data_IF_971166417942
#
_entry.id   IF_971166417942
#
_cell.length_a   1.000
_cell.length_b   1.000
_cell.length_c   1.000
_cell.angle_alpha   90.00
_cell.angle_beta   90.00
_cell.angle_gamma   90.00
#
_symmetry.space_group_name_H-M   'P 1'
#
loop_
_entity.id
_entity.type
_entity.pdbx_description
1 polymer ?
#
# COMPACT_ATOMS: atom_id res chain seq x y z
N UNK A 1 17.05 -20.67 -20.55
CA UNK A 1 17.65 -21.23 -18.80
C UNK A 1 18.79 -20.89 -19.33
N UNK A 2 19.84 -19.86 -19.62
CA UNK A 2 21.02 -19.90 -19.91
C UNK A 2 22.02 -18.85 -20.35
N UNK A 3 20.91 -16.89 -20.00
CA UNK A 3 21.01 -16.04 -19.49
C UNK A 3 21.09 -15.31 -17.80
N UNK A 4 20.61 -16.40 -17.52
CA UNK A 4 20.08 -15.88 -15.86
C UNK A 4 21.39 -16.21 -14.78
N UNK A 5 22.37 -16.31 -15.33
CA UNK A 5 23.30 -17.05 -14.42
C UNK A 5 24.81 -15.60 -14.67
N UNK A 6 25.01 -14.77 -15.93
CA UNK A 6 25.56 -13.94 -15.86
C UNK A 6 26.01 -12.87 -15.37
N UNK A 7 24.78 -12.32 -14.70
CA UNK A 7 24.86 -10.89 -13.81
C UNK A 7 25.13 -10.71 -12.13
N UNK A 8 25.04 -12.37 -11.93
CA UNK A 8 25.50 -12.35 -10.28
C UNK A 8 26.81 -12.29 -9.85
N UNK A 9 27.93 -12.16 -10.69
CA UNK A 9 29.38 -11.70 -10.64
C UNK A 9 29.93 -10.11 -10.64
N UNK A 10 28.83 -9.40 -10.20
CA UNK A 10 29.21 -8.14 -11.03
C UNK A 10 28.67 -6.61 -9.73
N UNK A 11 27.74 -7.46 -8.63
CA UNK A 11 27.05 -6.68 -7.62
C UNK A 11 27.99 -5.95 -7.13
N UNK A 12 28.81 -4.78 -7.54
CA UNK A 12 29.67 -3.37 -6.84
C UNK A 12 28.39 -3.08 -6.32
N UNK A 13 28.33 -2.47 -5.15
CA UNK A 13 27.64 -2.39 -3.76
C UNK A 13 26.88 -0.65 -4.52
N UNK A 14 25.25 -0.98 -4.33
CA UNK A 14 24.39 0.35 -4.82
C UNK A 14 24.47 1.24 -3.97
N UNK A 15 25.29 2.40 -4.32
CA UNK A 15 24.94 3.37 -4.42
C UNK A 15 24.31 4.58 -5.48
N UNK A 16 23.24 5.07 -5.12
CA UNK A 16 22.21 6.06 -5.30
C UNK A 16 23.76 6.91 -6.52
N UNK A 17 23.26 7.33 -7.71
CA UNK A 17 24.69 8.38 -8.32
C UNK A 17 24.66 9.44 -7.72
N UNK A 18 25.53 9.96 -7.42
CA UNK A 18 26.07 11.41 -7.02
C UNK A 18 25.94 11.94 -8.53
N UNK A 19 25.31 13.03 -8.65
CA UNK A 19 25.05 13.51 -9.93
C UNK A 19 25.75 14.61 -10.12
N UNK A 20 25.90 15.67 -8.63
CA UNK A 20 26.49 16.53 -8.41
C UNK A 20 26.37 17.07 -6.66
N UNK A 21 27.45 17.68 -6.28
CA UNK A 21 27.60 18.43 -4.61
C UNK A 21 28.43 18.91 -5.05
N UNK A 22 27.59 20.87 -4.48
CA UNK A 22 28.18 22.10 -3.77
C UNK A 22 29.43 21.61 -3.18
N UNK A 23 30.75 22.10 -3.30
CA UNK A 23 32.16 22.20 -2.56
C UNK A 23 31.86 22.05 -0.66
N UNK A 24 30.78 22.58 -0.35
CA UNK A 24 30.38 22.43 0.74
C UNK A 24 29.35 21.83 1.18
N UNK A 25 28.70 20.87 0.45
CA UNK A 25 28.17 20.12 0.88
C UNK A 25 26.82 20.56 0.87
N UNK A 26 26.44 21.36 0.85
CA UNK A 26 24.56 22.43 1.24
C UNK A 26 23.58 21.87 0.61
N UNK A 27 24.38 22.07 -1.39
CA UNK A 27 23.39 21.32 -1.94
C UNK A 27 24.13 20.28 -3.10
N UNK A 28 23.06 19.13 -3.09
CA UNK A 28 23.34 18.06 -3.88
C UNK A 28 22.18 17.46 -4.85
N UNK A 29 22.82 16.54 -5.88
CA UNK A 29 21.38 15.77 -6.74
C UNK A 29 22.19 14.37 -6.68
N UNK A 30 20.79 13.73 -6.39
CA UNK A 30 21.32 12.48 -6.28
C UNK A 30 20.76 11.56 -7.27
N UNK A 31 20.62 10.19 -8.16
CA UNK A 31 19.60 9.30 -8.52
C UNK A 31 19.59 8.30 -8.17
N UNK A 32 18.87 7.28 -7.49
CA UNK A 32 18.17 6.59 -7.10
C UNK A 32 18.08 5.54 -8.14
N UNK A 33 18.03 4.04 -8.10
CA UNK A 33 17.54 3.70 -9.19
C UNK A 33 17.29 2.08 -8.68
N UNK A 34 15.95 1.95 -9.42
CA UNK A 34 15.92 0.41 -8.89
C UNK A 34 14.89 -0.67 -9.48
N UNK A 35 15.20 -1.79 -10.12
CA UNK A 35 14.77 -2.42 -11.10
C UNK A 35 14.25 -3.93 -10.47
N UNK A 36 12.95 -4.12 -10.13
CA UNK A 36 12.27 -5.39 -9.56
C UNK A 36 11.57 -5.78 -10.51
N UNK A 37 11.89 -7.56 -10.18
CA UNK A 37 11.31 -8.79 -11.00
C UNK A 37 10.55 -9.79 -10.40
N UNK A 38 8.86 -9.98 -10.68
CA UNK A 38 8.04 -10.60 -9.85
C UNK A 38 7.65 -11.46 -11.14
N UNK A 39 7.19 -12.84 -10.27
CA UNK A 39 7.07 -14.04 -11.12
C UNK A 39 5.89 -14.54 -10.00
N UNK A 40 4.64 -14.36 -10.84
CA UNK A 40 3.81 -14.97 -9.77
C UNK A 40 3.55 -16.71 -11.08
N UNK A 41 3.02 -17.49 -9.94
CA UNK A 41 1.78 -19.27 -10.49
C UNK A 41 1.04 -18.73 -9.23
N UNK A 42 -0.79 -19.43 -10.10
CA UNK A 42 -1.57 -19.14 -9.60
C UNK A 42 -2.86 -20.62 -9.93
N UNK A 43 -2.86 -21.09 -9.12
CA UNK A 43 -3.95 -22.69 -9.12
C UNK A 43 -5.76 -21.78 -8.56
N UNK A 44 -6.18 -21.51 -9.47
CA UNK A 44 -7.89 -21.18 -9.56
C UNK A 44 -8.36 -22.39 -8.45
N UNK A 45 -9.23 -21.89 -8.11
CA UNK A 45 -10.91 -22.78 -7.68
C UNK A 45 -11.85 -23.01 -8.86
N UNK A 46 -12.67 -24.11 -8.34
CA UNK A 46 -13.06 -24.26 -9.74
C UNK A 46 -14.25 -24.00 -9.89
N UNK A 47 -13.95 -22.70 -10.95
CA UNK A 47 -14.93 -21.47 -11.20
C UNK A 47 -15.04 -21.05 -12.61
N UNK A 48 -15.15 -22.16 -13.39
CA UNK A 48 -14.80 -21.59 -15.43
C UNK A 48 -15.37 -20.50 -15.33
N UNK A 49 -16.27 -19.68 -15.08
CA UNK A 49 -16.59 -18.51 -15.55
C UNK A 49 -16.17 -16.95 -14.85
N UNK A 50 -15.30 -17.39 -13.65
CA UNK A 50 -14.41 -16.59 -13.12
C UNK A 50 -12.82 -16.53 -13.69
N UNK A 51 -12.20 -17.83 -14.02
CA UNK A 51 -10.95 -18.76 -14.01
C UNK A 51 -11.30 -19.34 -15.63
N UNK A 52 -10.96 -18.66 -16.82
CA UNK A 52 -11.07 -19.65 -17.94
C UNK A 52 -10.45 -20.38 -18.14
N UNK A 53 -8.70 -20.75 -16.95
CA UNK A 53 -7.84 -21.81 -16.77
C UNK A 53 -7.65 -21.99 -15.54
N UNK A 54 -7.44 -23.08 -14.90
CA UNK A 54 -7.02 -23.57 -13.81
C UNK A 54 -5.76 -23.34 -13.02
N UNK A 55 -4.47 -23.13 -14.21
CA UNK A 55 -3.56 -22.42 -13.77
C UNK A 55 -3.32 -20.95 -14.62
N UNK A 56 -2.51 -20.39 -13.34
CA UNK A 56 -2.31 -18.71 -14.63
C UNK A 56 -0.97 -18.26 -14.31
N UNK A 57 -0.02 -18.18 -14.76
CA UNK A 57 1.44 -17.20 -14.60
C UNK A 57 0.91 -15.52 -15.04
N UNK A 58 1.59 -14.76 -14.08
CA UNK A 58 1.99 -13.57 -14.25
C UNK A 58 3.29 -12.90 -14.11
N UNK A 59 4.19 -12.30 -15.02
CA UNK A 59 5.20 -11.70 -14.95
C UNK A 59 5.25 -9.67 -14.73
N UNK A 60 5.70 -9.61 -13.37
CA UNK A 60 6.45 -7.75 -14.01
C UNK A 60 7.40 -7.27 -13.48
N UNK A 61 7.90 -7.00 -14.50
CA UNK A 61 8.91 -5.68 -14.38
C UNK A 61 8.97 -4.43 -14.11
N UNK A 62 9.67 -3.85 -13.23
CA UNK A 62 9.66 -2.67 -12.72
C UNK A 62 10.62 -2.20 -12.69
N UNK A 63 11.17 -0.53 -13.07
CA UNK A 63 12.08 0.07 -13.18
C UNK A 63 11.74 1.54 -12.71
N UNK A 64 12.71 2.42 -11.80
CA UNK A 64 12.12 3.39 -10.99
C UNK A 64 13.61 4.00 -11.23
N UNK A 65 13.39 5.66 -11.54
CA UNK A 65 14.66 6.47 -10.77
C UNK A 65 13.88 7.35 -10.47
N UNK A 66 14.71 7.47 -9.34
CA UNK A 66 14.35 8.58 -7.60
C UNK A 66 15.34 9.69 -8.09
N UNK A 67 14.99 11.17 -8.60
CA UNK A 67 16.10 11.70 -8.68
C UNK A 67 15.89 12.76 -7.43
N UNK A 68 16.88 13.11 -5.96
CA UNK A 68 16.80 13.32 -5.26
C UNK A 68 17.52 14.55 -5.04
N UNK A 69 17.50 16.24 -4.98
CA UNK A 69 17.97 17.35 -4.74
C UNK A 69 17.64 18.22 -3.11
N UNK A 70 19.08 18.36 -2.67
CA UNK A 70 18.76 19.79 -1.98
C UNK A 70 19.05 20.86 -2.64
N UNK A 71 18.19 21.87 -3.27
CA UNK A 71 18.43 23.05 -4.45
C UNK A 71 19.29 23.96 -3.55
N UNK A 72 18.57 24.31 -2.19
CA UNK A 72 18.98 25.14 -1.10
C UNK A 72 18.77 24.20 0.34
N UNK A 73 19.60 25.07 1.35
CA UNK A 73 19.68 24.69 2.69
C UNK A 73 17.98 24.54 3.11
N UNK A 74 17.10 24.83 2.50
CA UNK A 74 15.75 24.69 3.51
C UNK A 74 14.90 24.01 2.34
N UNK A 75 15.64 23.76 0.87
CA UNK A 75 14.73 23.34 -0.11
C UNK A 75 15.19 22.38 -0.69
N UNK A 76 13.99 21.15 -0.49
CA UNK A 76 14.55 20.11 -1.29
C UNK A 76 13.53 19.72 -2.37
N UNK A 77 14.04 18.88 -3.20
CA UNK A 77 13.22 18.48 -4.23
C UNK A 77 13.20 16.61 -4.91
N UNK A 78 12.42 16.11 -4.89
CA UNK A 78 11.93 14.80 -5.27
C UNK A 78 11.43 14.32 -6.78
N UNK A 79 12.13 13.72 -7.38
CA UNK A 79 11.19 13.19 -8.34
C UNK A 79 11.54 11.66 -8.44
N UNK A 80 10.03 11.02 -9.07
CA UNK A 80 10.37 9.56 -9.50
C UNK A 80 9.48 9.50 -10.23
N UNK A 81 10.11 8.47 -11.03
CA UNK A 81 9.96 7.91 -12.64
C UNK A 81 9.78 6.64 -12.35
N UNK A 82 8.27 5.78 -12.77
CA UNK A 82 8.31 4.67 -12.94
C UNK A 82 7.87 3.75 -13.63
N UNK A 83 8.73 2.77 -14.18
CA UNK A 83 8.13 1.91 -15.52
C UNK A 83 7.62 0.60 -15.23
N UNK A 84 6.83 0.28 -15.73
CA UNK A 84 5.93 -1.32 -15.56
C UNK A 84 6.04 -2.18 -16.42
N UNK A 85 6.51 -3.28 -17.11
CA UNK A 85 5.70 -4.40 -18.09
C UNK A 85 5.67 -5.42 -17.22
N UNK A 86 4.05 -5.67 -17.51
CA UNK A 86 3.07 -6.76 -16.52
C UNK A 86 2.82 -7.56 -18.48
N UNK A 87 3.10 -9.00 -17.89
CA UNK A 87 3.16 -9.97 -18.74
C UNK A 87 1.90 -11.25 -18.03
N UNK A 88 0.57 -11.69 -18.75
CA UNK A 88 -0.23 -12.48 -18.52
C UNK A 88 -0.51 -13.38 -18.69
N UNK A 89 -0.39 -14.85 -18.40
CA UNK A 89 -0.88 -16.24 -19.44
C UNK A 89 -2.42 -15.88 -20.31
N UNK A 90 -2.11 -16.30 -21.08
CA UNK A 90 -3.67 -16.28 -22.01
C UNK A 90 -5.01 -16.92 -20.81
N UNK A 91 -6.19 -16.18 -20.50
CA UNK A 91 -7.18 -16.83 -20.01
C UNK A 91 -6.96 -17.15 -18.61
N UNK A 92 -5.83 -15.87 -17.97
CA UNK A 92 -5.69 -15.42 -16.88
C UNK A 92 -6.52 -15.21 -16.03
N UNK A 93 -7.95 -14.42 -16.21
CA UNK A 93 -8.52 -13.84 -15.64
C UNK A 93 -7.99 -12.96 -14.42
N UNK A 94 -8.92 -13.49 -13.42
CA UNK A 94 -8.52 -12.55 -12.16
C UNK A 94 -7.86 -13.19 -11.25
N UNK A 95 -7.06 -14.44 -12.01
CA UNK A 95 -6.05 -15.41 -11.19
C UNK A 95 -4.46 -14.71 -11.51
N UNK A 96 -4.61 -13.87 -12.79
CA UNK A 96 -3.36 -12.89 -13.23
C UNK A 96 -2.77 -11.95 -12.08
N UNK A 97 -2.91 -12.59 -10.64
CA UNK A 97 -2.30 -12.15 -9.16
C UNK A 97 -2.75 -10.59 -9.05
N UNK A 98 -4.47 -10.49 -8.82
CA UNK A 98 -5.13 -9.37 -8.80
C UNK A 98 -5.05 -9.24 -7.29
N UNK A 99 -4.39 -8.38 -6.67
CA UNK A 99 -4.58 -8.29 -4.79
C UNK A 99 -3.25 -8.35 -4.51
N UNK A 100 -2.75 -9.23 -5.47
CA UNK A 100 -1.38 -9.73 -5.28
C UNK A 100 0.00 -8.55 -5.66
N UNK A 101 -0.06 -8.53 -6.92
CA UNK A 101 0.94 -7.65 -7.53
C UNK A 101 0.26 -6.74 -7.44
N UNK A 102 1.13 -5.03 -7.13
CA UNK A 102 1.00 -4.03 -7.65
C UNK A 102 -0.38 -3.77 -8.38
N UNK A 103 -1.66 -3.12 -8.27
CA UNK A 103 -2.11 -2.89 -8.80
C UNK A 103 -2.42 -1.64 -10.19
N UNK A 104 -3.34 -2.08 -11.38
CA UNK A 104 -2.85 -1.00 -12.39
C UNK A 104 -3.88 -0.26 -12.36
N UNK A 105 -4.95 0.21 -11.14
CA UNK A 105 -5.99 1.07 -11.08
C UNK A 105 -5.53 2.61 -11.70
N UNK A 106 -6.15 3.66 -11.54
CA UNK A 106 -6.32 5.15 -11.50
C UNK A 106 -5.64 5.17 -10.27
N UNK A 107 -4.90 5.71 -9.73
CA UNK A 107 -4.57 6.57 -8.90
C UNK A 107 -5.27 7.49 -7.89
N UNK A 108 -5.50 7.57 -6.74
CA UNK A 108 -6.40 8.65 -6.13
C UNK A 108 -5.63 9.87 -5.76
N UNK A 109 -6.33 10.91 -6.25
CA UNK A 109 -6.05 12.32 -6.38
C UNK A 109 -5.01 13.10 -7.15
N UNK A 110 -4.79 12.67 -8.11
CA UNK A 110 -3.97 13.13 -9.03
C UNK A 110 -4.89 13.99 -10.14
N UNK A 111 -4.40 15.20 -11.00
CA UNK A 111 -4.52 16.36 -11.65
C UNK A 111 -4.43 15.83 -12.63
N UNK A 112 -3.48 14.90 -12.88
CA UNK A 112 -3.75 13.94 -14.22
C UNK A 112 -2.90 13.17 -13.81
N UNK A 113 -3.44 11.83 -14.04
CA UNK A 113 -2.63 10.44 -13.71
C UNK A 113 -1.04 10.03 -14.48
N UNK A 114 -0.66 10.80 -15.76
CA UNK A 114 0.17 10.12 -16.57
C UNK A 114 0.80 9.02 -16.52
N UNK A 115 0.10 7.33 -16.63
CA UNK A 115 0.10 6.58 -16.31
C UNK A 115 -0.59 5.58 -18.05
N UNK A 116 -0.09 5.84 -18.82
CA UNK A 116 -0.77 5.71 -20.23
C UNK A 116 -0.05 4.19 -20.04
N UNK A 117 -0.79 3.50 -21.11
CA UNK A 117 -0.74 1.94 -20.90
C UNK A 117 -0.29 1.53 -22.75
N UNK A 118 0.77 1.03 -22.87
CA UNK A 118 1.05 0.39 -24.60
C UNK A 118 0.57 -0.59 -24.25
N UNK A 119 0.17 -1.77 -25.06
CA UNK A 119 -0.78 -3.09 -25.36
C UNK A 119 1.11 -3.54 -26.20
N UNK A 120 1.40 -4.55 -25.48
CA UNK A 120 2.44 -5.12 -25.57
C UNK A 120 2.39 -6.79 -26.35
N UNK A 121 1.49 -6.58 -27.22
CA UNK A 121 0.92 -8.58 -27.57
C UNK A 121 -0.34 -8.39 -27.26
N UNK A 122 -0.90 -9.67 -27.14
CA UNK A 122 -2.27 -9.85 -26.68
C UNK A 122 -2.24 -9.65 -25.33
N UNK A 123 -1.38 -10.05 -24.00
CA UNK A 123 -1.44 -10.20 -23.02
C UNK A 123 -0.13 -9.64 -22.15
N UNK A 124 0.55 -8.74 -22.34
CA UNK A 124 1.30 -7.64 -21.78
C UNK A 124 1.14 -6.39 -22.31
N UNK A 125 1.21 -5.45 -21.31
CA UNK A 125 1.14 -4.14 -20.72
C UNK A 125 2.19 -3.35 -20.36
N UNK A 126 2.74 -2.55 -21.14
CA UNK A 126 3.89 -1.39 -20.86
C UNK A 126 3.00 -0.54 -20.41
N UNK A 127 3.25 0.35 -19.02
CA UNK A 127 2.80 1.52 -18.71
C UNK A 127 3.79 2.31 -17.80
N UNK A 128 3.95 3.60 -17.61
CA UNK A 128 5.05 4.49 -16.95
C UNK A 128 3.87 5.30 -16.09
N UNK A 129 4.66 5.70 -14.93
CA UNK A 129 4.05 6.90 -14.39
C UNK A 129 5.15 8.14 -13.67
N UNK A 130 4.72 8.80 -13.49
CA UNK A 130 5.46 9.97 -12.31
C UNK A 130 4.60 9.51 -11.08
N UNK A 131 5.37 9.09 -10.74
CA UNK A 131 5.10 8.34 -9.14
C UNK A 131 5.41 9.57 -8.05
N UNK A 132 6.28 10.68 -7.88
CA UNK A 132 6.83 11.55 -7.10
C UNK A 132 7.22 12.74 -8.41
N UNK A 133 7.12 14.00 -7.96
CA UNK A 133 7.28 15.19 -8.22
C UNK A 133 6.60 16.21 -7.26
N UNK A 134 7.77 16.65 -6.09
CA UNK A 134 7.65 17.83 -4.89
C UNK A 134 8.66 18.45 -4.81
N UNK A 135 8.26 19.26 -4.36
CA UNK A 135 9.14 20.45 -3.49
C UNK A 135 8.74 20.28 -2.29
N UNK A 136 9.76 20.17 -1.29
CA UNK A 136 9.41 20.60 -0.12
C UNK A 136 10.67 22.00 1.07
N UNK A 137 9.79 22.52 1.17
CA UNK A 137 10.55 23.97 2.13
C UNK A 137 10.27 24.10 3.02
N UNK A 138 11.58 24.28 3.93
CA UNK A 138 11.15 24.44 5.15
C UNK A 138 11.20 25.64 5.91
N UNK A 139 10.29 26.12 6.11
CA UNK A 139 9.92 27.52 6.43
C UNK A 139 9.55 28.12 8.09
N UNK A 140 10.91 28.60 8.34
CA UNK A 140 11.66 28.60 9.67
C UNK A 140 10.76 27.61 10.50
N UNK A 141 9.61 27.09 11.51
CA UNK A 141 9.54 25.92 12.46
C UNK A 141 8.67 24.97 11.34
N UNK A 142 7.95 25.22 10.21
CA UNK A 142 7.02 24.54 9.50
C UNK A 142 7.64 24.36 8.31
N UNK A 143 7.08 23.31 7.50
CA UNK A 143 7.33 22.66 6.03
C UNK A 143 5.95 22.77 5.47
N UNK A 144 6.50 23.64 4.05
CA UNK A 144 5.34 23.30 3.42
C UNK A 144 6.01 22.19 1.88
N UNK A 145 4.84 21.00 1.60
CA UNK A 145 5.40 20.38 0.42
C UNK A 145 4.16 20.74 -0.59
N UNK A 146 4.60 20.79 -1.81
CA UNK A 146 3.78 21.44 -2.88
C UNK A 146 4.63 19.94 -3.99
N UNK A 147 3.13 19.53 -4.33
CA UNK A 147 3.35 18.52 -5.69
C UNK A 147 3.20 16.84 -5.34
N UNK A 148 3.54 16.20 -6.13
CA UNK A 148 3.21 14.44 -6.07
C UNK A 148 3.83 13.70 -5.15
N UNK A 149 3.21 13.65 -4.08
CA UNK A 149 4.08 13.00 -2.27
C UNK A 149 3.37 11.76 -2.45
N UNK A 150 4.06 10.69 -1.69
CA UNK A 150 2.83 10.06 -0.78
C UNK A 150 2.53 10.39 0.45
N UNK A 151 1.03 10.29 0.81
CA UNK A 151 0.60 10.79 2.18
C UNK A 151 0.12 9.48 2.61
N UNK A 152 0.51 9.12 3.50
CA UNK A 152 -0.07 7.64 4.51
C UNK A 152 -0.31 8.26 6.23
N UNK A 153 -1.50 8.12 6.21
CA UNK A 153 -1.72 8.63 7.67
C UNK A 153 -2.12 6.91 8.34
N UNK A 154 -2.06 6.87 10.13
CA UNK A 154 -2.65 5.79 10.05
C UNK A 154 -1.88 4.76 10.85
N UNK A 155 -2.05 3.94 11.83
CA UNK A 155 -1.09 3.32 13.00
C UNK A 155 -1.50 1.83 12.47
N UNK A 156 -1.97 1.53 11.72
CA UNK A 156 -2.09 -0.06 11.28
C UNK A 156 -1.14 -0.59 10.41
N UNK A 157 -1.04 -1.97 10.47
CA UNK A 157 0.32 -2.36 9.52
C UNK A 157 -0.24 -3.27 8.15
N UNK A 158 -2.00 -3.72 8.76
CA UNK A 158 -1.98 -4.49 7.42
C UNK A 158 -3.64 -3.62 7.15
N UNK A 159 -4.04 -3.01 8.46
CA UNK A 159 -5.56 -2.07 7.68
C UNK A 159 -5.35 -0.60 8.35
N UNK A 160 -6.50 0.23 7.85
CA UNK A 160 -6.09 1.62 8.23
C UNK A 160 -7.73 2.02 8.04
N UNK A 161 -8.18 2.62 9.36
CA UNK A 161 -9.50 3.51 9.26
C UNK A 161 -9.55 4.62 8.49
N UNK A 162 -8.02 5.82 9.24
CA UNK A 162 -8.16 7.09 9.02
C UNK A 162 -6.90 7.40 7.99
N UNK A 163 -6.42 5.70 7.44
CA UNK A 163 -5.69 6.50 6.04
C UNK A 163 -6.50 6.42 5.31
N UNK A 164 -7.24 7.41 4.27
CA UNK A 164 -7.65 8.09 3.74
C UNK A 164 -7.17 8.26 2.26
N UNK A 165 -5.65 8.56 2.10
CA UNK A 165 -4.80 8.92 1.19
C UNK A 165 -5.41 7.91 -0.20
N UNK A 166 -3.88 6.94 -0.08
CA UNK A 166 -3.94 5.74 -0.83
C UNK A 166 -3.74 4.65 0.01
N UNK A 167 -4.32 3.95 0.64
CA UNK A 167 -3.99 3.01 1.43
C UNK A 167 -3.56 1.76 0.60
N UNK A 168 -2.89 0.91 1.05
CA UNK A 168 -2.17 -0.48 0.66
C UNK A 168 -3.64 -1.48 0.67
N UNK A 169 -3.37 -2.64 0.03
CA UNK A 169 -4.56 -3.57 -0.42
C UNK A 169 -3.24 -4.44 1.02
N UNK A 170 -4.09 -5.44 2.13
CA UNK A 170 -3.18 -5.86 2.85
C UNK A 170 -2.52 -7.54 2.62
N UNK A 171 -3.36 -7.55 1.07
CA UNK A 171 -2.37 -8.69 0.52
C UNK A 171 -1.24 -8.38 -0.66
N UNK A 172 -1.22 -7.43 -1.15
CA UNK A 172 -0.12 -6.86 -1.69
C UNK A 172 1.24 -7.10 -1.24
N UNK A 173 2.12 -7.60 -2.73
CA UNK A 173 2.93 -8.09 -2.25
C UNK A 173 4.61 -7.07 -2.08
N UNK A 174 4.68 -5.89 -2.54
CA UNK A 174 5.15 -4.55 -2.94
C UNK A 174 4.47 -3.58 -2.05
N UNK A 175 5.11 -3.62 -0.69
CA UNK A 175 4.24 -2.25 -0.38
C UNK A 175 5.71 -1.13 -0.04
N UNK A 176 6.78 -1.29 -0.25
CA UNK A 176 7.60 -0.10 -0.40
C UNK A 176 7.25 0.96 -1.03
N UNK A 177 6.66 1.51 -2.09
CA UNK A 177 6.03 2.57 -2.89
C UNK A 177 4.73 2.79 -2.75
N UNK A 178 4.01 3.44 -1.98
CA UNK A 178 2.83 3.92 -1.32
C UNK A 178 2.54 4.75 -3.03
N UNK A 179 1.80 5.11 -3.56
CA UNK A 179 1.41 5.45 -5.04
C UNK A 179 1.15 7.39 -4.36
N UNK A 180 1.98 7.66 -5.26
CA UNK A 180 1.85 9.58 -5.05
C UNK A 180 0.44 10.08 -5.42
N UNK A 181 0.18 11.43 -4.82
CA UNK A 181 -1.26 12.04 -5.17
C UNK A 181 -0.46 13.43 -5.30
N UNK A 182 -1.11 14.43 -5.91
CA UNK A 182 -0.87 15.16 -6.23
C UNK A 182 -1.46 16.42 -5.30
N UNK A 183 -0.75 16.93 -3.86
CA UNK A 183 -0.94 17.33 -3.03
C UNK A 183 -0.26 19.01 -1.95
N UNK A 184 -1.07 19.68 -2.14
CA UNK A 184 -0.20 20.54 -1.04
C UNK A 184 -0.60 20.57 0.20
N UNK A 185 0.76 19.99 1.15
CA UNK A 185 1.26 19.96 2.52
C UNK A 185 1.37 20.72 3.19
N UNK A 186 0.79 21.23 4.07
CA UNK A 186 1.55 21.93 5.79
C UNK A 186 1.76 21.24 6.63
N UNK A 187 2.96 21.32 7.39
CA UNK A 187 3.18 20.63 8.55
C UNK A 187 4.07 21.49 9.52
N UNK A 188 3.48 21.96 10.90
CA UNK A 188 3.94 22.75 11.77
C UNK A 188 3.96 22.21 13.29
N UNK A 189 4.81 22.09 13.71
CA UNK A 189 5.14 21.75 15.43
C UNK A 189 4.71 23.22 16.44
N UNK A 190 3.59 22.67 16.83
CA UNK A 190 2.81 24.00 17.98
C UNK A 190 3.76 24.08 19.07
N UNK A 191 4.47 22.78 19.70
CA UNK A 191 4.86 23.08 21.05
C UNK A 191 6.11 21.70 20.90
N UNK A 192 6.96 21.00 21.94
CA UNK A 192 8.09 20.06 21.39
C UNK A 192 6.97 18.98 21.44
N UNK A 193 5.65 18.74 22.03
CA UNK A 193 4.92 17.36 21.48
C UNK A 193 4.25 17.41 20.94
N UNK A 194 3.77 18.33 19.86
CA UNK A 194 2.27 18.68 19.59
C UNK A 194 2.33 19.25 17.93
N UNK A 195 1.96 18.90 17.21
CA UNK A 195 2.01 19.44 16.02
C UNK A 195 0.69 19.58 15.17
N UNK A 196 0.58 20.17 13.83
CA UNK A 196 -0.20 20.46 12.83
C UNK A 196 0.00 19.89 11.46
N UNK A 197 -1.02 19.45 11.06
CA UNK A 197 -0.60 19.18 9.75
C UNK A 197 -1.52 19.39 8.65
N UNK A 198 -1.74 19.78 7.55
CA UNK A 198 -2.78 20.32 6.89
C UNK A 198 -2.74 19.67 5.07
N UNK A 199 -3.30 18.66 5.18
CA UNK A 199 -3.20 18.12 3.54
C UNK A 199 -4.50 18.69 2.51
N UNK A 200 -3.98 19.72 1.44
CA UNK A 200 -5.47 19.80 0.02
C UNK A 200 -4.63 18.70 -0.71
N UNK A 201 -5.18 17.06 -0.68
CA UNK A 201 -5.31 16.53 -2.10
C UNK A 201 -6.11 16.73 -3.51
N UNK A 202 -5.76 16.87 -4.62
CA UNK A 202 -6.26 17.55 -5.70
C UNK A 202 -6.71 16.39 -6.82
N UNK A 203 -7.94 15.82 -6.89
CA UNK A 203 -8.40 14.86 -7.66
C UNK A 203 -8.53 15.90 -9.17
N UNK A 204 -9.16 15.14 -9.81
CA UNK A 204 -9.91 16.11 -11.57
C UNK A 204 -10.77 16.87 -11.32
N UNK A 205 -11.70 16.95 -10.02
CA UNK A 205 -12.43 18.03 -9.61
C UNK A 205 -12.09 17.93 -7.53
N UNK A 206 -12.44 19.53 -7.45
CA UNK A 206 -13.10 19.87 -6.10
C UNK A 206 -13.75 18.79 -5.32
N UNK A 207 -14.78 18.18 -6.02
CA UNK A 207 -15.64 17.03 -5.28
C UNK A 207 -14.70 15.70 -5.26
N UNK A 208 -13.94 15.57 -6.24
CA UNK A 208 -13.17 14.53 -5.96
C UNK A 208 -11.76 14.56 -5.20
N UNK A 209 -11.70 15.65 -4.51
CA UNK A 209 -10.57 16.53 -4.15
C UNK A 209 -10.73 15.76 -2.41
N UNK A 210 -9.68 15.72 -1.24
CA UNK A 210 -9.58 15.83 0.37
C UNK A 210 -8.80 16.95 0.47
N UNK A 211 -9.53 17.75 1.36
CA UNK A 211 -9.05 18.51 2.31
C UNK A 211 -9.08 18.33 3.49
N UNK A 212 -7.80 17.40 4.84
CA UNK A 212 -7.97 17.42 5.84
C UNK A 212 -6.61 18.30 6.50
N UNK A 213 -7.36 18.29 8.00
CA UNK A 213 -6.58 18.83 8.68
C UNK A 213 -6.23 17.97 9.84
N UNK A 214 -4.85 17.87 10.80
CA UNK A 214 -4.51 16.84 11.90
C UNK A 214 -3.82 17.33 12.84
N UNK A 215 -4.35 17.03 14.08
CA UNK A 215 -3.82 17.83 15.33
C UNK A 215 -3.75 16.55 15.86
N UNK A 216 -1.88 16.34 15.99
CA UNK A 216 -1.13 15.03 16.81
C UNK A 216 -0.49 15.41 17.90
N UNK A 217 0.23 14.38 18.88
CA UNK A 217 1.22 15.31 19.62
C UNK A 217 0.85 13.60 21.02
N UNK A 218 1.75 14.01 21.88
CA UNK A 218 2.54 13.12 22.97
C UNK A 218 1.32 13.63 24.32
N UNK A 219 0.93 12.54 24.51
CA UNK A 219 0.67 13.15 26.30
C UNK A 219 0.69 12.14 27.33
N UNK A 220 1.80 11.90 27.96
CA UNK A 220 2.30 11.48 28.79
C UNK A 220 3.08 10.04 27.87
N UNK A 221 2.23 8.81 28.42
CA UNK A 221 2.39 7.81 27.34
C UNK A 221 1.24 7.32 26.06
N UNK A 222 0.56 8.07 25.92
CA UNK A 222 -0.07 8.22 24.71
C UNK A 222 -0.10 8.87 23.34
N UNK A 223 0.35 8.51 22.64
CA UNK A 223 0.13 9.19 21.40
C UNK A 223 -0.97 9.13 20.41
N UNK A 224 -1.46 10.32 20.36
CA UNK A 224 -2.72 10.54 20.12
C UNK A 224 -2.72 11.35 18.71
N UNK A 225 -4.01 11.35 17.76
CA UNK A 225 -3.98 12.51 16.96
C UNK A 225 -5.78 12.43 16.78
N UNK A 226 -5.95 13.51 16.18
CA UNK A 226 -7.32 14.53 15.69
C UNK A 226 -7.16 14.53 14.30
N UNK A 227 -8.49 14.12 13.66
CA UNK A 227 -8.64 14.63 12.12
C UNK A 227 -9.96 14.92 11.64
N UNK A 228 -10.12 15.78 10.75
CA UNK A 228 -11.06 16.57 10.67
C UNK A 228 -11.39 17.15 9.23
N UNK A 229 -12.05 16.87 8.52
CA UNK A 229 -11.62 17.40 7.01
C UNK A 229 -12.87 16.77 5.91
N UNK A 230 -12.71 16.87 4.74
CA UNK A 230 -13.82 16.03 3.83
C UNK A 230 -13.01 15.59 2.49
N UNK A 231 -13.29 14.42 2.26
CA UNK A 231 -12.84 13.16 1.63
C UNK A 231 -13.80 13.20 0.41
N UNK A 232 -13.53 13.49 -1.05
CA UNK A 232 -14.31 13.03 -2.17
C UNK A 232 -16.13 13.45 -2.08
N UNK A 233 -16.23 14.52 -1.27
CA UNK A 233 -17.68 14.96 -0.90
C UNK A 233 -18.18 14.30 0.52
N UNK A 234 -17.62 13.36 1.03
CA UNK A 234 -17.91 12.72 2.52
C UNK A 234 -16.83 13.72 3.39
N UNK A 235 -18.13 14.55 4.34
CA UNK A 235 -17.43 15.03 5.46
C UNK A 235 -16.67 13.43 6.34
N UNK A 236 -15.51 14.33 6.63
CA UNK A 236 -14.76 12.87 7.67
C UNK A 236 -14.42 13.70 8.91
N UNK A 237 -14.42 12.94 10.04
CA UNK A 237 -13.83 13.15 10.91
C UNK A 237 -13.05 11.81 11.42
N UNK A 238 -11.57 11.85 12.37
CA UNK A 238 -11.12 10.74 12.91
C UNK A 238 -10.38 10.80 13.87
N UNK A 239 -10.16 9.76 14.26
CA UNK A 239 -9.00 9.80 15.70
C UNK A 239 -8.50 8.36 15.68
N UNK A 240 -7.02 8.37 16.09
CA UNK A 240 -6.42 7.69 16.55
C UNK A 240 -5.54 7.66 17.63
N UNK A 241 -5.05 6.35 18.27
CA UNK A 241 -3.91 6.57 19.20
C UNK A 241 -3.53 5.33 19.24
N UNK A 242 -2.20 5.09 20.10
CA UNK A 242 -1.41 4.09 20.69
C UNK A 242 -0.40 4.84 21.88
N UNK A 243 0.01 3.46 22.37
CA UNK A 243 0.20 3.18 23.74
C UNK A 243 1.12 1.69 23.68
N UNK A 244 2.03 2.24 24.95
CA UNK A 244 2.19 0.82 25.41
C UNK A 244 2.26 0.21 26.65
N UNK A 245 1.36 -1.17 26.52
CA UNK A 245 0.82 -1.84 27.85
C UNK A 245 1.55 -2.93 28.16
N UNK A 246 2.51 -2.39 29.37
CA UNK A 246 2.57 -4.34 29.56
C UNK A 246 3.52 -4.37 28.83
N UNK A 247 4.45 -3.88 28.36
CA UNK A 247 5.41 -4.18 27.07
C UNK A 247 4.84 -4.38 25.58
N UNK A 248 3.40 -4.77 25.60
CA UNK A 248 2.90 -4.54 23.93
C UNK A 248 2.65 -3.40 23.76
N UNK A 249 2.54 -3.08 22.11
CA UNK A 249 1.95 -1.90 21.98
C UNK A 249 0.35 -2.16 21.32
N UNK A 250 -0.18 -0.81 21.61
CA UNK A 250 -1.87 -1.36 21.66
C UNK A 250 -2.29 0.32 20.92
N UNK A 251 -2.80 -0.28 19.69
CA UNK A 251 -3.19 1.18 18.56
C UNK A 251 -5.38 0.87 18.10
N UNK A 252 -5.39 1.53 18.69
CA UNK A 252 -6.46 1.92 17.93
C UNK A 252 -7.03 3.34 16.42
N UNK A 253 -7.79 3.03 15.61
CA UNK A 253 -8.36 4.09 14.93
C UNK A 253 -10.03 3.95 14.66
N UNK A 254 -10.53 5.41 14.31
CA UNK A 254 -11.92 5.06 14.60
C UNK A 254 -12.46 6.81 13.58
N UNK A 255 -13.09 6.35 12.17
CA UNK A 255 -13.51 7.22 11.41
C UNK A 255 -14.67 7.05 10.96
N UNK A 256 -15.55 8.23 11.33
CA UNK A 256 -16.94 8.54 10.35
C UNK A 256 -17.17 9.32 9.29
N UNK A 257 -18.02 8.71 8.59
CA UNK A 257 -17.78 9.44 7.13
C UNK A 257 -19.14 10.07 6.94
N UNK A 258 -19.41 10.97 6.79
CA UNK A 258 -21.15 11.30 6.56
C UNK A 258 -21.02 11.69 5.22
N UNK A 259 -21.68 10.85 4.22
CA UNK A 259 -22.08 10.78 2.48
C UNK A 259 -23.08 11.54 2.35
N UNK A 260 -22.71 11.98 1.06
CA UNK A 260 -23.95 13.00 0.42
C UNK A 260 -25.15 12.61 0.03
N UNK A 261 -26.39 13.48 0.52
CA UNK A 261 -27.33 12.92 0.33
C UNK A 261 -28.16 12.65 -0.77
N UNK A 262 -27.41 12.50 -1.84
CA UNK A 262 -27.83 11.30 -3.01
C UNK A 262 -27.72 10.08 -3.23
N UNK A 263 -26.71 9.89 -1.63
CA UNK A 263 -26.48 8.29 -1.71
C UNK A 263 -27.46 7.56 0.10
N UNK A 264 -28.68 8.84 -0.19
CA UNK A 264 -28.82 8.28 1.34
C UNK A 264 -28.78 9.04 2.33
N UNK A 265 -28.06 9.88 2.75
CA UNK A 265 -27.11 10.84 3.70
C UNK A 265 -26.87 9.73 5.29
N UNK A 266 -26.20 8.62 4.59
CA UNK A 266 -25.51 7.85 5.81
C UNK A 266 -24.33 7.89 6.24
N UNK A 267 -24.27 8.13 7.87
CA UNK A 267 -22.61 7.74 8.85
C UNK A 267 -22.14 6.39 8.53
N UNK A 268 -21.39 6.57 7.80
CA UNK A 268 -20.69 5.41 7.74
C UNK A 268 -19.54 5.63 8.36
N UNK A 269 -18.68 4.20 9.40
CA UNK A 269 -18.06 4.28 10.53
C UNK A 269 -16.71 3.18 9.82
N UNK A 270 -15.61 3.34 9.98
CA UNK A 270 -14.16 2.49 9.76
C UNK A 270 -13.74 2.68 11.44
N UNK A 271 -13.47 1.39 11.93
CA UNK A 271 -12.51 1.68 13.09
C UNK A 271 -11.49 0.22 12.71
N UNK A 272 -10.43 0.48 13.67
CA UNK A 272 -8.95 -0.35 13.56
C UNK A 272 -8.87 -0.28 15.29
N UNK A 273 -8.49 -1.84 15.67
CA UNK A 273 -8.10 -2.07 16.62
C UNK A 273 -6.94 -3.28 17.10
N UNK A 274 -5.52 -3.06 17.23
CA UNK A 274 -4.98 -4.00 17.12
C UNK A 274 -4.03 -3.43 18.39
N UNK A 275 -2.76 -4.30 18.01
CA UNK A 275 -1.56 -4.27 18.61
C UNK A 275 -0.37 -5.24 18.10
N UNK A 276 0.86 -5.12 18.79
CA UNK A 276 2.03 -6.09 18.65
C UNK A 276 2.85 -6.26 19.83
N UNK A 277 3.70 -7.17 19.99
CA UNK A 277 4.51 -7.85 20.73
C UNK A 277 5.77 -8.79 20.42
N UNK A 278 6.40 -7.94 20.63
CA UNK A 278 8.08 -8.46 20.42
C UNK A 278 8.67 -9.66 21.79
N UNK A 279 8.69 -10.66 21.47
CA UNK A 279 9.47 -11.34 22.19
C UNK A 279 11.37 -11.61 21.82
N UNK A 280 11.96 -11.70 22.90
CA UNK A 280 13.37 -11.48 22.93
C UNK A 280 13.41 -13.06 22.39
N UNK A 281 14.21 -13.01 21.70
CA UNK A 281 13.97 -15.03 20.95
C UNK A 281 15.28 -14.82 20.29
N UNK A 282 15.81 -16.25 19.79
CA UNK A 282 16.79 -16.03 19.04
C UNK A 282 16.70 -15.38 17.32
N UNK A 283 17.00 -14.37 17.07
CA UNK A 283 16.33 -13.72 15.47
C UNK A 283 15.03 -12.58 16.10
N UNK A 284 14.72 -12.25 16.79
CA UNK A 284 13.95 -11.64 17.14
C UNK A 284 12.18 -12.30 16.89
N UNK A 285 11.32 -12.21 17.65
CA UNK A 285 9.89 -12.81 16.81
C UNK A 285 9.05 -11.27 17.35
N UNK A 286 8.46 -10.93 16.66
CA UNK A 286 7.15 -10.13 16.42
C UNK A 286 5.64 -10.71 15.88
N UNK A 287 4.68 -10.48 17.12
CA UNK A 287 3.36 -10.76 16.87
C UNK A 287 2.43 -9.43 16.58
N UNK A 288 1.94 -9.54 15.34
CA UNK A 288 0.77 -8.49 15.58
C UNK A 288 -0.46 -9.06 15.22
N UNK A 289 -1.59 -8.33 15.65
CA UNK A 289 -2.48 -8.86 15.87
C UNK A 289 -3.73 -7.57 15.34
N UNK A 290 -4.64 -7.67 14.30
CA UNK A 290 -5.06 -6.50 13.88
C UNK A 290 -6.78 -7.25 13.81
N UNK A 291 -7.68 -5.82 13.85
CA UNK A 291 -9.19 -6.56 13.80
C UNK A 291 -9.76 -4.83 13.02
N UNK A 292 -10.19 -4.95 11.97
CA UNK A 292 -10.84 -3.31 11.32
C UNK A 292 -12.46 -3.92 10.57
N UNK A 293 -12.85 -3.25 11.39
CA UNK A 293 -14.03 -3.06 10.60
C UNK A 293 -14.52 -1.53 9.76
N UNK A 294 -14.97 -1.87 8.73
CA UNK A 294 -15.17 -0.43 7.37
C UNK A 294 -17.01 -1.06 6.88
N UNK A 295 -17.71 0.00 7.23
CA UNK A 295 -19.26 0.26 7.11
C UNK A 295 -19.51 0.37 5.41
N UNK A 296 -18.49 0.57 4.92
CA UNK A 296 -18.18 0.65 3.28
C UNK A 296 -18.28 -0.97 2.72
N UNK A 297 -17.96 -1.73 3.19
CA UNK A 297 -18.23 -3.08 2.80
C UNK A 297 -19.43 -3.33 2.29
N UNK A 298 -19.67 -4.48 1.78
CA UNK A 298 -20.89 -5.78 1.82
C UNK A 298 -20.88 -6.31 3.02
N UNK A 299 -22.22 -5.84 3.38
CA UNK A 299 -22.58 -7.23 4.60
C UNK A 299 -22.48 -8.73 3.93
N UNK A 300 -23.03 -8.97 2.39
CA UNK A 300 -23.00 -9.94 2.21
C UNK A 300 -22.23 -10.06 0.59
N UNK A 301 -21.27 -10.86 0.43
CA UNK A 301 -20.30 -10.74 -0.74
C UNK A 301 -21.24 -11.42 -2.24
N UNK A 302 -22.59 -11.69 -2.00
CA UNK A 302 -23.38 -12.03 -2.86
C UNK A 302 -23.48 -10.67 -3.50
N UNK A 303 -23.73 -9.81 -2.86
CA UNK A 303 -24.09 -8.71 -3.56
C UNK A 303 -23.31 -7.04 -3.71
N UNK A 304 -21.88 -8.39 -4.12
CA UNK A 304 -20.66 -7.36 -4.69
C UNK A 304 -21.09 -6.73 -5.73
N UNK A 305 -21.82 -7.25 -6.80
CA UNK A 305 -22.18 -6.36 -7.70
C UNK A 305 -22.83 -5.13 -8.14
N UNK A 306 -23.77 -4.96 -6.79
CA UNK A 306 -24.38 -3.48 -6.56
C UNK A 306 -23.44 -2.42 -7.00
N UNK A 307 -23.59 -1.34 -7.86
CA UNK A 307 -23.28 -0.31 -8.35
C UNK A 307 -22.43 0.53 -7.64
N UNK A 308 -22.97 0.97 -6.39
CA UNK A 308 -22.68 2.24 -5.26
C UNK A 308 -21.68 1.65 -4.59
N UNK A 309 -21.65 0.25 -4.83
CA UNK A 309 -20.00 -0.68 -2.99
C UNK A 309 -19.01 -0.43 -5.29
N UNK A 310 -19.33 -0.98 -6.14
CA UNK A 310 -17.96 -0.95 -6.63
C UNK A 310 -17.58 0.49 -7.12
N UNK A 311 -18.47 1.43 -7.04
CA UNK A 311 -17.75 2.96 -7.51
C UNK A 311 -16.84 3.35 -5.81
N UNK A 312 -16.97 2.97 -5.29
CA UNK A 312 -16.13 3.20 -3.47
C UNK A 312 -15.25 1.82 -3.64
N UNK A 313 -15.25 0.82 -4.16
CA UNK A 313 -14.17 -0.33 -4.21
C UNK A 313 -13.14 0.19 -5.59
N UNK A 314 -13.79 0.95 -6.26
CA UNK A 314 -12.95 2.00 -7.50
C UNK A 314 -12.22 2.65 -7.00
N UNK A 315 -12.75 3.51 -6.22
CA UNK A 315 -12.10 4.87 -5.42
C UNK A 315 -10.92 4.28 -4.26
N UNK A 316 -11.25 3.54 -3.83
CA UNK A 316 -10.23 2.98 -3.03
C UNK A 316 -10.44 2.99 -1.33
N UNK A 317 -11.48 2.98 -1.53
CA UNK A 317 -12.37 3.62 -0.16
C UNK A 317 -12.58 2.21 0.87
N UNK A 318 -12.41 1.19 0.39
CA UNK A 318 -12.52 -0.18 0.84
C UNK A 318 -11.11 -0.60 0.66
N UNK A 319 -10.59 -1.26 1.71
CA UNK A 319 -9.12 -2.26 1.63
C UNK A 319 -9.76 -4.07 1.91
N UNK A 320 -11.05 -3.77 2.07
CA UNK A 320 -11.54 -5.41 1.81
C UNK A 320 -12.95 -5.26 1.65
N UNK A 321 -13.18 -6.47 1.00
CA UNK A 321 -14.25 -6.74 0.52
C UNK A 321 -15.45 -6.59 1.26
N UNK A 322 -15.79 -7.59 2.27
CA UNK A 322 -16.60 -7.25 3.42
C UNK A 322 -16.66 -6.02 4.17
N UNK A 323 -17.38 -6.06 5.85
CA UNK A 323 -17.15 -5.11 6.68
C UNK A 323 -16.28 -5.48 7.54
N UNK A 324 -15.90 -6.93 7.64
CA UNK A 324 -14.84 -6.93 8.86
C UNK A 324 -13.90 -7.83 8.23
N UNK A 325 -12.66 -7.33 8.80
CA UNK A 325 -11.48 -8.17 8.75
C UNK A 325 -10.69 -8.44 9.92
N UNK A 326 -10.22 -9.87 10.12
CA UNK A 326 -8.86 -10.15 11.15
C UNK A 326 -7.74 -10.17 10.37
N UNK A 327 -6.65 -9.84 11.14
CA UNK A 327 -5.35 -10.20 10.72
C UNK A 327 -4.54 -10.12 11.57
N UNK A 328 -3.50 -11.53 11.70
CA UNK A 328 -2.64 -12.34 12.67
C UNK A 328 -1.35 -11.87 11.60
N UNK A 329 -0.04 -11.23 12.04
CA UNK A 329 1.47 -11.64 11.01
C UNK A 329 2.17 -11.80 12.30
N UNK A 330 2.92 -12.68 11.95
CA UNK A 330 4.09 -13.50 12.87
C UNK A 330 5.43 -13.03 12.13
N UNK A 331 6.52 -12.74 12.40
CA UNK A 331 7.73 -11.82 11.81
C UNK A 331 8.64 -12.26 12.45
N UNK A 332 10.12 -13.28 12.22
CA UNK A 332 11.13 -13.59 12.50
C UNK A 332 12.31 -13.12 11.88
N UNK A 333 13.49 -12.74 12.23
CA UNK A 333 14.18 -12.27 11.66
C UNK A 333 14.52 -11.00 10.81
N UNK A 334 13.54 -10.35 11.73
CA UNK A 334 13.51 -8.85 11.04
C UNK A 334 14.62 -7.97 10.48
N UNK A 335 15.58 -7.50 11.37
CA UNK A 335 17.04 -7.27 11.32
C UNK A 335 18.13 -8.00 10.77
N UNK A 336 17.54 -9.14 10.68
CA UNK A 336 18.59 -10.38 10.39
C UNK A 336 18.74 -10.29 8.29
N UNK A 337 19.45 -11.15 7.96
CA UNK A 337 19.60 -11.43 6.37
C UNK A 337 18.87 -12.47 6.00
N UNK A 338 17.96 -12.94 6.55
CA UNK A 338 16.82 -13.86 6.15
C UNK A 338 15.66 -13.57 6.75
N UNK A 339 14.98 -12.63 6.88
CA UNK A 339 13.58 -11.98 7.62
C UNK A 339 12.64 -13.31 6.76
N UNK A 340 11.39 -13.41 7.54
CA UNK A 340 10.16 -14.68 7.51
C UNK A 340 9.39 -13.64 7.85
N UNK A 341 8.37 -13.51 7.20
CA UNK A 341 6.96 -13.85 8.12
C UNK A 341 5.91 -14.71 7.36
N UNK A 342 4.92 -14.97 8.39
CA UNK A 342 3.64 -15.74 8.00
C UNK A 342 2.19 -14.53 8.54
N UNK A 343 1.63 -14.37 7.80
CA UNK A 343 0.62 -13.75 7.97
C UNK A 343 -0.94 -14.63 7.69
N UNK A 344 -1.85 -14.20 8.78
CA UNK A 344 -3.17 -14.77 8.42
C UNK A 344 -4.57 -13.70 8.28
N UNK A 345 -4.61 -13.74 7.14
CA UNK A 345 -5.63 -12.35 6.95
C UNK A 345 -7.12 -13.17 6.65
N UNK A 346 -8.27 -13.11 7.47
CA UNK A 346 -9.39 -14.05 7.78
C UNK A 346 -11.00 -12.80 7.86
N UNK A 347 -11.83 -13.29 7.36
CA UNK A 347 -13.32 -12.96 7.46
C UNK A 347 -13.52 -13.37 8.70
N UNK A 348 -13.95 -12.87 9.55
CA UNK A 348 -15.07 -13.47 10.68
C UNK A 348 -16.14 -13.54 10.41
N UNK A 349 -17.33 -13.11 9.73
CA UNK A 349 -18.03 -13.52 9.12
C UNK A 349 -18.57 -14.61 8.24
N UNK A 350 -17.99 -15.10 7.51
CA UNK A 350 -17.92 -16.16 6.39
C UNK A 350 -17.31 -17.40 6.64
N UNK A 351 -15.91 -16.55 7.62
CA UNK A 351 -14.91 -17.64 8.15
C UNK A 351 -13.88 -18.07 6.97
N UNK A 352 -13.32 -17.26 6.18
CA UNK A 352 -12.75 -17.49 4.70
C UNK A 352 -11.53 -16.70 5.18
N UNK A 353 -10.07 -17.16 4.45
CA UNK A 353 -9.25 -16.13 4.71
C UNK A 353 -8.24 -16.50 3.53
N UNK A 354 -7.14 -15.76 3.77
CA UNK A 354 -5.86 -16.25 3.25
C UNK A 354 -4.90 -16.14 4.17
N UNK A 355 -3.85 -17.46 4.46
CA UNK A 355 -2.91 -17.92 5.01
C UNK A 355 -1.61 -17.59 3.83
N UNK A 356 -0.52 -16.72 4.42
CA UNK A 356 0.48 -16.25 3.50
C UNK A 356 1.55 -16.32 4.27
N UNK A 357 2.82 -16.79 3.65
CA UNK A 357 4.46 -16.62 4.17
C UNK A 357 4.95 -16.49 3.61
N UNK A 358 6.12 -15.73 3.68
CA UNK A 358 7.18 -15.19 2.84
C UNK A 358 8.52 -15.25 3.69
N UNK A 359 9.64 -15.75 2.94
CA UNK A 359 10.94 -15.55 3.21
C UNK A 359 11.57 -14.62 2.32
N UNK A 360 12.30 -13.71 2.78
CA UNK A 360 13.26 -12.79 2.05
C UNK A 360 14.76 -12.84 3.00
N UNK A 361 15.12 -13.37 1.32
CA UNK A 361 16.84 -13.25 1.56
C UNK A 361 17.82 -11.67 0.87
N UNK A 362 18.02 -11.49 1.71
CA UNK A 362 19.05 -9.87 1.59
C UNK A 362 20.61 -10.54 1.48
N UNK A 363 20.61 -10.28 0.06
CA UNK A 363 22.19 -10.78 -0.02
C UNK A 363 23.36 -9.10 0.23
N UNK A 364 22.58 -8.41 0.24
CA UNK A 364 23.25 -6.85 0.60
C UNK A 364 22.39 -5.85 -0.29
N UNK A 365 22.93 -4.59 0.20
CA UNK A 365 22.12 -3.48 0.38
C UNK A 365 21.26 -3.21 -1.30
N UNK A 366 22.38 -4.31 -2.09
CA UNK A 366 22.21 -3.60 -3.57
C UNK A 366 21.11 -4.99 -4.08
N UNK A 367 20.86 -5.91 -3.32
CA UNK A 367 20.26 -7.39 -3.67
C UNK A 367 19.11 -7.98 -3.12
N UNK A 368 17.99 -8.32 -3.10
CA UNK A 368 17.17 -9.00 -2.05
C UNK A 368 16.72 -9.84 -3.30
N UNK A 369 16.12 -10.75 -2.91
CA UNK A 369 14.99 -12.05 -2.82
C UNK A 369 14.10 -12.62 -2.31
N UNK A 370 12.76 -12.35 -2.47
CA UNK A 370 11.89 -12.73 -1.75
C UNK A 370 10.90 -14.12 -2.36
N UNK A 371 10.86 -14.52 -2.25
CA UNK A 371 9.71 -16.02 -1.92
C UNK A 371 8.20 -15.97 -1.00
N UNK A 372 7.14 -15.96 -1.94
CA UNK A 372 6.17 -16.11 -1.02
C UNK A 372 4.70 -16.93 -1.00
N UNK A 373 4.13 -17.48 -0.62
CA UNK A 373 2.97 -18.38 -1.48
C UNK A 373 1.58 -17.53 -0.40
N UNK A 374 0.61 -18.03 -1.24
CA UNK A 374 -0.67 -17.61 -0.67
C UNK A 374 -1.46 -18.53 -0.79
N UNK A 375 -2.59 -18.85 0.42
CA UNK A 375 -3.31 -20.19 0.18
C UNK A 375 -4.40 -19.59 0.79
N UNK A 376 -5.56 -19.07 -0.45
CA UNK A 376 -6.94 -18.62 -0.05
C UNK A 376 -7.59 -20.01 0.49
N UNK A 377 -8.54 -19.74 1.50
CA UNK A 377 -9.63 -20.82 1.94
C UNK A 377 -10.95 -20.17 2.32
N UNK A 378 -12.13 -20.72 1.76
CA UNK A 378 -13.57 -20.36 2.41
C UNK A 378 -14.63 -20.97 0.85
N UNK A 379 -15.55 -20.54 1.42
CA UNK A 379 -16.83 -21.15 0.15
C UNK A 379 -16.29 -20.91 -1.00
N UNK A 380 -16.54 -22.22 -1.81
CA UNK A 380 -15.81 -21.74 -3.27
C UNK A 380 -16.79 -20.97 -3.99
N UNK A 381 -16.55 -20.22 -4.92
CA UNK A 381 -18.01 -19.68 -6.00
C UNK A 381 -18.55 -20.33 -6.43
N UNK A 382 -20.14 -20.43 -7.04
CA UNK A 382 -20.68 -21.08 -7.50
C UNK A 382 -21.12 -20.41 -8.90
N UNK A 383 -21.01 -20.53 -10.16
CA UNK A 383 -20.76 -20.16 -10.89
C UNK A 383 -19.81 -18.76 -11.03
N UNK A 384 -20.35 -17.55 -11.69
CA UNK A 384 -20.11 -16.13 -11.27
C UNK A 384 -20.04 -14.98 -9.93
N UNK A 385 -20.80 -16.01 -8.97
CA UNK A 385 -21.14 -15.47 -8.07
C UNK A 385 -20.35 -15.81 -6.68
N UNK A 386 -19.65 -15.10 -5.95
CA UNK A 386 -18.67 -15.25 -5.11
C UNK A 386 -19.82 -15.24 -3.83
N UNK A 387 -19.06 -16.83 -2.87
CA UNK A 387 -19.72 -17.00 -2.17
C UNK A 387 -18.94 -17.02 -0.40
N UNK A 388 -17.61 -16.83 -1.02
CA UNK A 388 -16.99 -16.05 0.28
C UNK A 388 -15.95 -15.15 0.04
N UNK A 389 -15.57 -13.93 0.57
CA UNK A 389 -14.58 -13.19 0.33
C UNK A 389 -13.37 -13.65 0.11
N UNK A 390 -12.81 -14.61 0.71
CA UNK A 390 -11.62 -15.27 0.23
C UNK A 390 -11.32 -16.37 -0.52
N UNK A 391 -12.46 -17.46 -0.60
CA UNK A 391 -13.27 -18.81 -1.23
C UNK A 391 -13.06 -18.54 -2.68
N UNK A 392 -12.86 -17.36 -3.37
CA UNK A 392 -12.90 -16.88 -5.22
C UNK A 392 -11.21 -17.08 -4.90
N UNK A 393 -10.74 -16.92 -4.35
CA UNK A 393 -8.66 -16.36 -4.45
C UNK A 393 -8.31 -17.36 -5.03
N UNK A 394 -6.87 -17.23 -5.74
CA UNK A 394 -6.56 -18.76 -6.18
C UNK A 394 -4.92 -18.83 -5.81
N UNK A 395 -4.61 -20.40 -5.17
CA UNK A 395 -3.38 -20.74 -4.63
C UNK A 395 -2.59 -19.94 -5.25
N UNK A 396 -1.68 -19.47 -4.97
CA UNK A 396 -0.18 -18.25 -5.72
C UNK A 396 1.29 -18.75 -4.83
N UNK A 397 1.94 -18.71 -5.53
CA UNK A 397 3.46 -18.73 -5.45
C UNK A 397 4.46 -17.41 -6.37
N UNK A 398 4.81 -16.83 -5.55
CA UNK A 398 5.83 -15.36 -6.11
C UNK A 398 6.76 -15.48 -5.40
N UNK A 399 7.75 -15.01 -6.46
CA UNK A 399 9.32 -15.32 -6.95
C UNK A 399 9.40 -13.53 -7.11
N UNK A 400 9.93 -12.47 -6.25
CA UNK A 400 10.55 -11.67 -6.88
C UNK A 400 12.36 -11.30 -6.41
N UNK A 401 12.70 -10.67 -7.10
CA UNK A 401 14.00 -10.36 -7.51
C UNK A 401 13.83 -8.69 -7.27
N UNK A 402 14.88 -8.32 -6.36
CA UNK A 402 14.76 -6.41 -6.24
C UNK A 402 15.95 -6.20 -6.33
N UNK A 403 16.73 -5.00 -7.23
CA UNK A 403 17.68 -4.98 -7.23
C UNK A 403 17.64 -3.05 -7.06
N UNK A 404 19.03 -2.82 -6.06
CA UNK A 404 18.83 -1.45 -5.79
C UNK A 404 20.04 -0.72 -6.85
N UNK A 405 20.26 0.20 -6.98
CA UNK A 405 21.34 0.90 -7.27
C UNK A 405 21.40 2.83 -6.96
#
# INVERSE_FOLDING_TARGET
MRLTLAVLLAAQPAFGVSLWSSADGSRYWALDTALKWSALSSHAPDAPLLYPKRWSAAALGRGRLALRGQAAADLHVRLAYEQRVRAVSTGAGAGGGAGILVPESRAPYRLRQFDDALAMGENATYRHELDRAFVAWRLGHGELQIGRQAVGWGRGVLFGAVDIFAPFNPLESDREWRRGVDALRVSVPLADRFSLDAVAACGESVDESAFVGRFYGYTGALDGELLLGRRRGDRFVGTAASMRIRGAEMHGELASFKTPATEGGEVVLKALLGGSYAWDTQGGLLLVGEYHFSGFGVSDIAELAAAPYLARLIQGDAQILGRHAGAVQLSQGITGTVPRTLSWLFSPIDGSGVLAGAVTWIFSDALTLAASAYWPYGERPSGAVLRSEYGGGAKSGLVQMSFYY
#
